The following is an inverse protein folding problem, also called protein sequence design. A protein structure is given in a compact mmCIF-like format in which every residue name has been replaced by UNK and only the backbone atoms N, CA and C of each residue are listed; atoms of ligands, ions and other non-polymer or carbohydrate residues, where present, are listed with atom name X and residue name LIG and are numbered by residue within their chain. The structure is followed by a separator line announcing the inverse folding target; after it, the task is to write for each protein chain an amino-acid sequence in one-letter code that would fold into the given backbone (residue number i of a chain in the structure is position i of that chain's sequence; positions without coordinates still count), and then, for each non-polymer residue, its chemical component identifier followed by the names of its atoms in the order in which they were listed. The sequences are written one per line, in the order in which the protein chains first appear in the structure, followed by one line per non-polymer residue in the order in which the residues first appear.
data_IF_354383937008
#
_entry.id   IF_354383937008
#
_cell.length_a   1.000
_cell.length_b   1.000
_cell.length_c   1.000
_cell.angle_alpha   90.00
_cell.angle_beta   90.00
_cell.angle_gamma   90.00
#
_symmetry.space_group_name_H-M   'P 1'
#
loop_
_entity.id
_entity.type
_entity.pdbx_description
1 polymer ?
#
# COMPACT_ATOMS: atom_id res chain seq x y z
N UNK A 1 1.16 7.47 -25.96
CA UNK A 1 2.09 6.11 -25.60
C UNK A 1 1.10 5.09 -24.87
N UNK A 2 0.70 3.70 -25.35
CA UNK A 2 0.04 2.66 -24.28
C UNK A 2 1.13 2.47 -23.42
N UNK A 3 0.44 1.86 -22.04
CA UNK A 3 1.16 1.71 -21.08
C UNK A 3 1.10 -0.31 -21.01
N UNK A 4 1.47 -0.54 -22.02
CA UNK A 4 1.67 -1.71 -22.72
C UNK A 4 1.99 -2.82 -21.73
N UNK A 5 2.69 -2.97 -20.27
CA UNK A 5 3.28 -3.74 -19.68
C UNK A 5 2.29 -3.88 -18.50
N UNK A 6 1.63 -2.67 -18.25
CA UNK A 6 0.53 -2.74 -17.28
C UNK A 6 -0.05 -3.86 -17.07
N UNK A 7 -0.10 -4.90 -16.19
CA UNK A 7 -0.92 -6.09 -15.93
C UNK A 7 -1.69 -6.03 -14.76
N UNK A 8 -2.81 -5.91 -14.88
CA UNK A 8 -4.03 -5.55 -13.42
C UNK A 8 -3.43 -7.02 -13.22
N UNK A 9 -3.71 -7.43 -11.58
CA UNK A 9 -3.41 -8.36 -10.70
C UNK A 9 -4.44 -9.39 -10.85
N UNK A 10 -5.66 -8.70 -11.32
CA UNK A 10 -6.52 -10.00 -11.76
C UNK A 10 -7.63 -9.15 -12.81
N UNK A 11 -8.28 -9.85 -13.67
CA UNK A 11 -9.23 -9.59 -14.74
C UNK A 11 -10.34 -8.91 -14.04
N UNK A 12 -10.81 -7.19 -14.79
CA UNK A 12 -11.01 -6.41 -13.78
C UNK A 12 -10.85 -5.37 -12.81
N UNK A 13 -9.78 -5.58 -12.23
CA UNK A 13 -8.68 -4.85 -11.32
C UNK A 13 -8.14 -3.63 -11.99
N UNK A 14 -8.04 -2.98 -11.12
CA UNK A 14 -7.32 -1.62 -11.72
C UNK A 14 -6.07 -1.36 -10.84
N UNK A 15 -5.81 -2.70 -10.05
CA UNK A 15 -4.72 -2.51 -9.59
C UNK A 15 -3.10 -3.01 -10.32
N UNK A 16 -2.30 -2.35 -9.57
CA UNK A 16 -1.19 -3.50 -10.60
C UNK A 16 0.06 -3.44 -9.79
N UNK A 17 1.03 -4.55 -9.50
CA UNK A 17 1.96 -4.60 -8.96
C UNK A 17 3.37 -4.07 -9.39
N UNK A 18 3.53 -3.14 -8.27
CA UNK A 18 4.68 -2.32 -8.61
C UNK A 18 6.14 -2.63 -9.33
N UNK A 19 6.24 -4.20 -8.97
CA UNK A 19 7.42 -4.34 -9.49
C UNK A 19 7.35 -4.76 -10.99
N UNK A 20 6.52 -4.83 -11.61
CA UNK A 20 6.77 -4.93 -13.37
C UNK A 20 6.58 -3.52 -13.44
N UNK A 21 6.54 -2.22 -13.18
CA UNK A 21 6.11 -1.27 -13.83
C UNK A 21 7.61 -1.21 -14.28
N UNK A 22 7.77 -0.52 -15.30
CA UNK A 22 9.10 -0.32 -16.25
C UNK A 22 9.35 1.59 -16.27
N UNK A 23 10.33 1.79 -16.68
CA UNK A 23 10.79 2.92 -16.31
C UNK A 23 10.09 4.22 -17.57
N UNK A 24 9.70 3.38 -18.43
CA UNK A 24 8.56 4.25 -19.54
C UNK A 24 7.44 4.56 -19.00
N UNK A 25 6.85 3.48 -18.60
CA UNK A 25 5.45 3.21 -17.68
C UNK A 25 5.48 4.99 -16.73
N UNK A 26 6.36 4.29 -15.74
CA UNK A 26 6.64 5.06 -14.29
C UNK A 26 7.04 6.64 -14.95
N UNK A 27 7.59 7.07 -15.86
CA UNK A 27 7.77 8.61 -16.43
C UNK A 27 6.01 8.76 -16.96
N UNK A 28 5.22 7.82 -17.40
CA UNK A 28 4.04 8.48 -18.17
C UNK A 28 3.10 8.54 -16.88
N UNK A 29 3.52 7.79 -15.51
CA UNK A 29 2.29 7.60 -14.45
C UNK A 29 2.45 8.76 -13.78
N UNK A 30 3.98 9.20 -13.55
CA UNK A 30 4.40 10.26 -12.93
C UNK A 30 4.36 11.37 -13.38
N UNK A 31 4.11 12.02 -14.99
CA UNK A 31 3.73 12.75 -15.73
C UNK A 31 2.37 13.37 -15.18
N UNK A 32 1.50 12.29 -15.45
CA UNK A 32 0.09 12.58 -15.01
C UNK A 32 0.05 13.00 -13.95
N UNK A 33 0.38 12.42 -12.41
CA UNK A 33 0.52 12.70 -11.72
C UNK A 33 0.94 13.94 -11.05
N UNK A 34 1.91 14.20 -12.09
CA UNK A 34 2.52 15.78 -11.29
C UNK A 34 1.72 16.81 -12.10
N UNK A 35 0.78 16.76 -13.48
CA UNK A 35 0.80 17.50 -14.68
C UNK A 35 0.35 19.04 -13.86
N UNK A 36 -0.29 19.25 -12.80
CA UNK A 36 -0.87 20.14 -11.67
C UNK A 36 -0.47 20.48 -10.86
N UNK A 37 0.73 20.34 -10.47
CA UNK A 37 1.81 20.15 -8.97
C UNK A 37 2.22 21.85 -9.27
N UNK A 38 2.18 22.62 -8.42
CA UNK A 38 2.91 23.88 -8.27
C UNK A 38 4.10 23.35 -7.20
N UNK A 39 5.38 23.09 -7.95
CA UNK A 39 6.62 22.65 -6.73
C UNK A 39 7.54 23.56 -6.27
N UNK A 40 6.29 24.61 -5.86
CA UNK A 40 7.25 25.88 -4.90
C UNK A 40 6.31 25.62 -3.14
N UNK A 41 5.01 25.18 -3.82
CA UNK A 41 4.10 24.56 -2.65
C UNK A 41 3.42 23.12 -2.95
N UNK A 42 4.39 22.14 -2.93
CA UNK A 42 4.14 20.74 -3.64
C UNK A 42 3.71 19.74 -1.95
N UNK A 43 3.96 20.41 -1.10
CA UNK A 43 3.80 19.58 -0.26
C UNK A 43 2.17 19.37 0.74
N UNK A 44 1.17 20.40 0.08
CA UNK A 44 0.03 20.09 0.29
C UNK A 44 -0.97 19.47 -1.08
N UNK A 45 -0.10 19.59 -2.19
CA UNK A 45 -0.12 19.00 -3.58
C UNK A 45 -0.18 17.33 -3.72
N UNK A 46 1.17 17.16 -3.40
CA UNK A 46 1.81 15.57 -3.48
C UNK A 46 1.39 14.61 -2.75
N UNK A 47 0.84 13.85 -3.07
CA UNK A 47 -0.17 12.48 -2.27
C UNK A 47 0.64 11.55 -2.20
N UNK A 48 0.43 10.39 -1.53
CA UNK A 48 0.99 9.01 -1.72
C UNK A 48 -0.29 8.67 -3.09
N UNK A 49 0.80 7.54 -3.97
CA UNK A 49 0.05 7.00 -5.24
C UNK A 49 -0.73 5.84 -4.35
N UNK A 50 -1.87 5.88 -5.11
CA UNK A 50 -3.28 4.95 -4.84
C UNK A 50 -2.95 3.46 -5.33
N UNK A 51 -2.99 2.94 -3.92
CA UNK A 51 -3.07 1.46 -3.92
C UNK A 51 -3.29 0.79 -2.59
N UNK A 52 -2.09 -0.54 -1.98
CA UNK A 52 -2.01 -0.94 -1.05
C UNK A 52 -1.44 -2.18 -0.45
N UNK A 53 -1.59 -3.32 0.13
CA UNK A 53 -1.14 -4.50 0.33
C UNK A 53 -2.25 -5.02 -0.57
N UNK A 54 -1.85 -6.40 -1.55
CA UNK A 54 -2.68 -7.14 -1.83
C UNK A 54 -2.70 -8.41 -0.66
N UNK A 55 -3.13 -9.42 -0.02
CA UNK A 55 -2.94 -10.54 0.26
C UNK A 55 -3.46 -11.69 -0.58
N UNK A 56 -2.69 -12.67 -1.05
CA UNK A 56 -2.45 -13.53 -1.56
C UNK A 56 -2.35 -14.66 -0.51
N UNK A 57 -3.29 -15.40 -0.99
CA UNK A 57 -3.19 -17.44 -0.80
C UNK A 57 -3.59 -18.26 -1.95
N UNK A 58 -2.39 -18.80 -2.10
CA UNK A 58 -2.39 -19.83 -3.17
C UNK A 58 -2.05 -19.43 -4.59
N UNK A 59 -3.83 -19.80 -5.03
CA UNK A 59 -4.05 -19.20 -6.40
C UNK A 59 -5.35 -17.80 -6.46
N UNK A 60 -5.32 -17.61 -5.06
CA UNK A 60 -7.15 -16.64 -4.88
C UNK A 60 -6.22 -15.51 -4.44
N UNK A 61 -6.83 -14.41 -4.43
CA UNK A 61 -6.19 -12.76 -3.53
C UNK A 61 -7.63 -13.16 -2.81
N UNK A 62 -7.37 -12.95 -1.56
CA UNK A 62 -7.74 -12.56 -0.42
C UNK A 62 -8.51 -11.54 0.12
N UNK A 63 -7.45 -10.17 0.20
CA UNK A 63 -7.47 -8.66 0.55
C UNK A 63 -7.16 -8.05 -0.51
N UNK A 64 -7.92 -6.67 -0.91
CA UNK A 64 -7.04 -6.23 -1.59
C UNK A 64 -7.43 -4.39 -1.03
N UNK A 65 -6.35 -3.37 -1.49
CA UNK A 65 -7.41 -2.51 -1.15
C UNK A 65 -8.40 -2.22 -1.72
N UNK A 66 -9.34 -1.06 -1.89
CA UNK A 66 -10.52 -1.18 -2.63
C UNK A 66 -10.49 0.59 -3.22
N UNK A 67 -10.87 1.88 -2.32
CA UNK A 67 -11.15 3.00 -2.13
C UNK A 67 -10.24 3.36 -1.83
N UNK A 68 -9.72 5.05 -1.63
CA UNK A 68 -8.83 5.81 -0.62
C UNK A 68 -7.73 4.96 0.18
N UNK A 69 -7.02 4.02 -0.48
CA UNK A 69 -6.23 3.34 0.22
C UNK A 69 -4.64 3.61 -1.07
N UNK A 70 -3.80 4.18 -0.22
CA UNK A 70 -2.33 4.25 -0.83
C UNK A 70 -0.99 3.01 -0.37
N UNK A 71 -0.15 2.90 -1.24
CA UNK A 71 0.85 2.29 -1.11
C UNK A 71 1.79 3.15 0.34
N UNK A 72 1.72 3.51 0.58
CA UNK A 72 1.76 4.70 1.91
C UNK A 72 1.35 3.89 3.50
N UNK A 73 0.10 3.16 3.37
CA UNK A 73 -0.68 2.26 4.41
C UNK A 73 -0.17 1.27 4.28
N UNK A 74 0.93 0.83 3.86
CA UNK A 74 2.07 -0.54 4.47
C UNK A 74 2.36 -0.07 5.68
N UNK A 75 2.19 1.10 6.47
CA UNK A 75 2.16 1.40 8.17
C UNK A 75 1.50 0.87 9.02
N UNK A 76 0.38 0.52 8.61
CA UNK A 76 -0.88 0.41 9.09
C UNK A 76 -0.58 -1.17 9.48
N UNK A 77 -0.25 -1.61 8.44
CA UNK A 77 0.55 -3.18 8.78
C UNK A 77 1.54 -4.21 9.27
N UNK A 78 2.68 -2.78 9.43
CA UNK A 78 3.24 -2.51 10.24
C UNK A 78 2.89 -3.00 11.76
N UNK A 79 2.26 -1.87 12.31
CA UNK A 79 1.62 -1.90 13.08
C UNK A 79 1.09 -3.03 13.46
N UNK A 80 0.58 -4.37 12.85
CA UNK A 80 0.25 -5.17 13.52
C UNK A 80 0.93 -5.70 14.23
N UNK A 81 2.56 -5.95 14.01
CA UNK A 81 3.48 -6.46 15.00
C UNK A 81 3.79 -5.82 16.05
N UNK A 82 3.35 -4.97 16.59
CA UNK A 82 3.15 -3.90 17.90
C UNK A 82 1.88 -4.51 18.57
N UNK A 83 0.67 -4.59 17.85
CA UNK A 83 -0.07 -4.78 18.98
C UNK A 83 -0.30 -6.13 19.90
N UNK A 84 -1.05 -5.97 20.82
CA UNK A 84 -1.35 -6.68 21.88
C UNK A 84 -2.08 -7.76 20.95
N UNK A 85 -2.00 -9.24 21.30
CA UNK A 85 -2.58 -10.29 21.45
C UNK A 85 -3.53 -10.76 21.94
N UNK A 86 -4.51 -11.09 21.26
CA UNK A 86 -6.27 -11.51 21.14
C UNK A 86 -6.90 -10.24 20.94
N UNK A 87 -6.69 -9.03 20.50
CA UNK A 87 -6.97 -7.87 20.65
C UNK A 87 -7.68 -7.70 19.21
N UNK A 88 -9.14 -7.63 18.87
CA UNK A 88 -9.30 -7.34 17.78
C UNK A 88 -9.07 -5.30 17.75
N UNK A 89 -7.95 -5.11 16.48
CA UNK A 89 -8.13 -3.58 16.16
C UNK A 89 -8.26 -3.94 14.65
N UNK A 90 -8.75 -2.97 14.45
CA UNK A 90 -9.02 -1.89 13.01
C UNK A 90 -7.63 -1.39 12.15
N UNK A 91 -7.98 -2.35 10.58
CA UNK A 91 -6.32 -2.04 9.40
C UNK A 91 -7.06 -1.03 8.76
N UNK A 92 -6.70 -0.03 8.90
CA UNK A 92 -7.11 0.67 7.19
C UNK A 92 -6.27 0.11 6.48
N UNK A 93 -6.80 -0.01 5.28
CA UNK A 93 -6.07 -0.50 4.12
C UNK A 93 -6.73 0.33 2.72
N UNK A 94 -7.43 1.62 3.03
CA UNK A 94 -8.66 1.99 2.60
C UNK A 94 -10.07 1.72 2.69
N UNK A 95 -11.28 1.93 1.91
CA UNK A 95 -12.66 1.57 2.36
C UNK A 95 -13.01 0.66 1.61
N UNK A 96 -13.84 -0.08 1.73
CA UNK A 96 -13.76 -0.43 3.84
C UNK A 96 -12.64 -1.24 3.74
N UNK A 97 -12.54 -0.91 5.76
CA UNK A 97 -11.73 -1.76 6.24
C UNK A 97 -11.72 -3.14 6.69
N UNK A 98 -10.74 -3.50 7.38
CA UNK A 98 -10.51 -4.86 7.88
C UNK A 98 -10.19 -5.09 9.61
N UNK A 99 -10.56 -5.49 10.53
CA UNK A 99 -10.47 -5.69 11.37
C UNK A 99 -8.72 -7.23 11.46
N UNK A 100 -8.03 -7.20 11.97
CA UNK A 100 -7.14 -8.23 12.93
C UNK A 100 -6.88 -8.29 14.41
N UNK A 101 -6.37 -9.26 14.53
CA UNK A 101 -5.64 -9.67 15.39
C UNK A 101 -4.90 -10.90 15.64
N UNK A 102 -3.76 -10.82 16.66
CA UNK A 102 -2.74 -11.46 17.03
C UNK A 102 -3.30 -12.64 17.69
N UNK A 103 -3.03 -13.87 17.43
CA UNK A 103 -3.53 -14.84 18.43
C UNK A 103 -2.82 -16.04 18.22
N UNK A 104 -2.27 -16.56 19.16
CA UNK A 104 -1.79 -18.36 19.06
C UNK A 104 -0.80 -18.74 17.79
N UNK A 105 0.23 -17.43 17.53
CA UNK A 105 1.12 -17.40 15.93
C UNK A 105 0.90 -17.16 14.74
N UNK A 106 -1.01 -16.80 15.10
CA UNK A 106 -1.79 -16.57 13.56
C UNK A 106 -2.04 -15.21 13.45
N UNK A 107 -2.15 -14.22 12.85
CA UNK A 107 -2.82 -12.85 12.45
C UNK A 107 -3.92 -13.08 11.67
N UNK A 108 -4.85 -13.25 12.54
CA UNK A 108 -6.30 -13.38 12.43
C UNK A 108 -7.26 -11.91 11.85
N UNK A 109 -7.88 -12.37 10.61
CA UNK A 109 -8.52 -11.27 9.97
C UNK A 109 -9.62 -11.33 9.72
N UNK A 110 -10.85 -10.38 9.66
CA UNK A 110 -12.18 -10.39 9.36
C UNK A 110 -12.58 -10.61 8.39
N UNK A 111 -13.93 -10.52 7.67
CA UNK A 111 -14.46 -9.52 6.47
C UNK A 111 -14.15 -8.18 6.20
N UNK A 112 -14.12 -7.55 4.76
CA UNK A 112 -14.71 -6.44 5.08
C UNK A 112 -15.55 -5.85 5.44
N UNK A 113 -15.72 -4.37 6.35
CA UNK A 113 -16.77 -3.64 7.08
C UNK A 113 -16.46 -2.14 6.73
N UNK A 114 -17.45 -1.83 7.17
CA UNK A 114 -17.56 0.09 7.00
C UNK A 114 -18.24 0.41 8.63
N UNK A 115 -18.25 -0.58 9.44
CA UNK A 115 -19.20 -0.74 10.96
C UNK A 115 -17.64 -0.32 11.92
N UNK A 116 -17.47 0.62 12.92
CA UNK A 116 -15.91 0.57 13.95
C UNK A 116 -16.48 -0.78 14.95
N UNK A 117 -15.22 -0.62 15.32
CA UNK A 117 -14.79 -1.91 16.31
C UNK A 117 -15.89 -1.75 17.32
N UNK A 118 -16.60 -1.02 17.78
CA UNK A 118 -17.59 -1.11 18.89
C UNK A 118 -19.08 -1.17 18.60
N UNK A 119 -19.27 -1.52 16.98
CA UNK A 119 -20.45 -1.92 16.59
C UNK A 119 -20.59 -3.07 16.64
N UNK A 120 -19.50 -4.41 16.29
CA UNK A 120 -19.38 -5.55 16.65
C UNK A 120 -19.10 -6.09 18.05
N UNK A 121 -20.58 -7.55 18.11
CA UNK A 121 -20.05 -7.59 20.11
C UNK A 121 -19.58 -9.21 19.80
N UNK A 122 -19.30 -9.91 18.77
CA UNK A 122 -18.32 -11.05 18.08
C UNK A 122 -18.01 -10.80 16.72
N UNK A 123 -16.85 -10.73 16.38
CA UNK A 123 -16.25 -10.10 15.11
C UNK A 123 -15.19 -12.01 14.83
N UNK A 124 -15.75 -11.92 13.84
CA UNK A 124 -15.24 -13.39 13.59
C UNK A 124 -14.12 -13.67 12.28
N UNK A 125 -13.10 -14.42 13.27
CA UNK A 125 -11.89 -14.39 11.77
C UNK A 125 -12.11 -15.30 10.55
N UNK A 126 -11.84 -14.80 9.78
CA UNK A 126 -12.49 -15.45 7.92
C UNK A 126 -10.90 -15.63 7.66
N UNK A 127 -10.16 -15.05 7.61
CA UNK A 127 -8.81 -15.68 7.28
C UNK A 127 -7.61 -15.36 8.38
N UNK A 128 -6.90 -16.41 8.31
CA UNK A 128 -5.81 -16.94 9.09
C UNK A 128 -4.49 -16.83 8.35
N UNK A 129 -3.65 -15.95 8.94
CA UNK A 129 -2.17 -15.93 8.05
C UNK A 129 -1.28 -16.56 9.52
N UNK A 130 -0.12 -17.42 9.04
CA UNK A 130 1.14 -17.79 10.25
C UNK A 130 1.72 -16.18 9.89
N UNK A 131 1.85 -16.11 11.46
CA UNK A 131 2.23 -14.37 11.79
C UNK A 131 4.28 -14.62 11.25
N UNK A 132 4.73 -15.76 11.10
CA UNK A 132 5.97 -15.44 11.12
C UNK A 132 6.36 -15.35 9.18
N UNK A 133 4.89 -16.13 8.65
CA UNK A 133 5.20 -15.68 7.09
C UNK A 133 4.82 -14.52 6.93
N UNK A 134 4.05 -14.15 7.70
CA UNK A 134 3.61 -12.51 7.58
C UNK A 134 4.53 -11.12 7.86
N UNK A 135 5.26 -11.95 8.69
CA UNK A 135 6.22 -10.34 8.94
C UNK A 135 7.36 -10.65 7.72
N UNK A 136 7.70 -11.96 7.42
CA UNK A 136 9.06 -12.49 5.95
C UNK A 136 8.36 -11.53 5.32
N UNK A 137 7.29 -11.64 4.76
CA UNK A 137 6.54 -10.83 3.50
C UNK A 137 6.31 -9.68 3.16
N UNK A 138 6.25 -8.87 4.61
CA UNK A 138 6.04 -7.67 4.90
C UNK A 138 7.53 -6.94 5.08
N UNK A 139 8.37 -7.44 5.18
CA UNK A 139 9.64 -6.88 5.42
C UNK A 139 10.14 -6.86 3.82
N UNK A 140 9.84 -7.96 2.84
CA UNK A 140 10.38 -7.83 1.20
C UNK A 140 9.25 -6.44 0.54
N UNK A 141 7.80 -6.63 1.03
CA UNK A 141 7.20 -5.56 0.76
C UNK A 141 7.94 -4.19 1.17
N UNK A 142 8.17 -4.16 2.36
CA UNK A 142 9.24 -2.78 2.24
C UNK A 142 10.47 -2.03 2.13
N UNK A 143 11.07 -3.67 1.50
CA UNK A 143 12.29 -3.23 0.82
C UNK A 143 11.86 -3.31 -0.90
N UNK A 144 10.44 -3.55 -1.44
CA UNK A 144 10.09 -3.00 -2.56
C UNK A 144 9.36 -1.77 -2.59
N UNK A 145 8.83 -1.14 -1.88
CA UNK A 145 8.88 0.18 -1.52
C UNK A 145 9.81 1.26 -1.50
N UNK A 146 10.91 0.54 -0.62
CA UNK A 146 12.28 1.49 -1.17
C UNK A 146 13.07 1.42 -2.10
N UNK A 147 12.68 0.40 -2.79
CA UNK A 147 13.76 0.20 -4.28
C UNK A 147 12.45 0.94 -5.46
N UNK A 148 11.12 0.59 -5.12
CA UNK A 148 10.00 1.84 -5.97
C UNK A 148 10.14 3.26 -5.74
N UNK A 149 10.79 3.56 -4.37
CA UNK A 149 10.74 5.48 -4.10
C UNK A 149 12.59 5.57 -4.94
N UNK A 150 12.80 4.82 -4.87
CA UNK A 150 14.29 4.93 -5.71
C UNK A 150 14.07 5.02 -7.30
N UNK A 151 13.56 4.40 -7.51
CA UNK A 151 12.62 4.46 -9.10
C UNK A 151 12.38 5.34 -9.47
N UNK A 152 11.30 5.92 -8.39
CA UNK A 152 10.67 7.32 -8.88
C UNK A 152 11.59 8.18 -8.76
N UNK A 153 12.47 8.39 -7.94
CA UNK A 153 13.62 9.63 -7.44
C UNK A 153 14.18 9.92 -8.49
N UNK A 154 14.96 8.24 -9.31
CA UNK A 154 15.54 8.64 -10.67
C UNK A 154 14.67 9.28 -11.93
N UNK A 155 13.44 8.51 -11.85
CA UNK A 155 12.77 9.58 -13.28
C UNK A 155 12.64 10.82 -12.96
N UNK A 156 12.23 11.31 -11.49
CA UNK A 156 12.19 12.59 -11.39
C UNK A 156 13.28 13.47 -11.46
N UNK A 157 14.13 13.15 -11.23
CA UNK A 157 15.31 13.55 -11.31
C UNK A 157 15.96 13.94 -12.71
N UNK A 158 15.59 12.78 -13.65
CA UNK A 158 15.89 12.07 -15.16
C UNK A 158 14.55 13.79 -15.77
N UNK A 159 13.42 13.49 -15.45
CA UNK A 159 12.66 14.54 -16.04
C UNK A 159 12.88 16.17 -15.24
N UNK A 160 14.26 16.13 -14.39
CA UNK A 160 14.46 17.57 -13.82
C UNK A 160 13.83 18.57 -12.77
N UNK A 161 12.93 17.49 -12.45
CA UNK A 161 11.66 18.06 -11.20
C UNK A 161 12.43 18.48 -10.25
N UNK A 162 12.14 19.83 -9.77
CA UNK A 162 12.36 20.21 -8.47
C UNK A 162 12.36 19.71 -6.88
N UNK A 163 12.90 18.79 -5.76
CA UNK A 163 12.70 18.42 -4.69
C UNK A 163 11.90 17.29 -5.07
N UNK A 164 13.09 16.23 -6.12
CA UNK A 164 12.21 14.97 -6.90
C UNK A 164 12.59 14.06 -5.46
N UNK A 165 13.53 14.25 -4.66
CA UNK A 165 14.27 13.32 -3.43
C UNK A 165 12.73 13.56 -2.48
N UNK A 166 12.30 14.27 -1.76
CA UNK A 166 11.18 14.78 -1.17
C UNK A 166 10.22 14.18 -1.70
N UNK A 167 9.38 14.85 -2.87
CA UNK A 167 8.29 13.85 -3.89
C UNK A 167 8.13 12.68 -4.09
N UNK A 168 9.31 12.01 -4.22
CA UNK A 168 9.60 10.60 -4.53
C UNK A 168 8.77 9.65 -2.82
N UNK A 169 9.15 10.26 -1.77
CA UNK A 169 8.92 10.27 -0.93
C UNK A 169 7.38 10.28 -0.46
N UNK A 170 6.80 10.94 -0.32
CA UNK A 170 5.83 11.79 -0.36
C UNK A 170 4.73 10.38 -1.42
N UNK A 171 5.28 10.72 -2.34
CA UNK A 171 4.90 9.39 -3.64
C UNK A 171 4.59 7.67 -3.16
N UNK A 172 5.62 7.73 -2.26
CA UNK A 172 5.57 6.51 -1.76
C UNK A 172 4.97 6.32 -0.68
N UNK A 173 4.80 7.17 0.35
CA UNK A 173 4.12 7.59 1.35
C UNK A 173 5.66 6.73 2.84
N UNK A 174 6.48 7.06 2.08
CA UNK A 174 7.98 6.65 2.82
C UNK A 174 8.37 8.01 3.53
N UNK A 175 7.85 8.85 4.13
CA UNK A 175 7.87 9.56 4.96
C UNK A 175 8.51 9.45 6.32
N UNK A 176 9.63 9.16 6.14
CA UNK A 176 10.31 8.96 7.75
C UNK A 176 9.98 10.38 8.68
N UNK A 177 9.39 9.73 10.24
CA UNK A 177 9.74 10.75 11.20
C UNK A 177 11.01 10.79 11.22
N UNK A 178 11.19 12.06 11.11
CA UNK A 178 12.25 13.14 11.55
C UNK A 178 12.28 12.70 13.01
#
# INVERSE_FOLDING_TARGET
MALGNLKSIYKGSYLVDIRIIDDLELETILKTELEEVEFDEYEDQVGSLDGGIVIKSENSIIITPMCCGDIGNLREWEKILESQNNIWKQLWIGHPWIFYRRANGFIEISNYTESNLDDFNDIQAKYKLSEKEFVLELRKIREQQNEFENQIYRILDKMKIPKAKEIAKLLTGNLQLQ
#
